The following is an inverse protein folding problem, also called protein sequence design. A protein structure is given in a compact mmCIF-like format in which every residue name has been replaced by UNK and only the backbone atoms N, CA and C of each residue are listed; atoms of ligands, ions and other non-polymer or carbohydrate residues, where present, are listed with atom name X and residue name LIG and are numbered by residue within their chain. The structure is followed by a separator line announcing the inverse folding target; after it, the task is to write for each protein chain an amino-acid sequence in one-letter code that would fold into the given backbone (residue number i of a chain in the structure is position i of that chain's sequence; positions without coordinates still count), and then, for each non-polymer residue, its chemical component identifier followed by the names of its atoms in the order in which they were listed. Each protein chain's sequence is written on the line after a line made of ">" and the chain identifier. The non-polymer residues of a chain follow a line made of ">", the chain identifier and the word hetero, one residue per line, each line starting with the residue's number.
data_IF_575614976249
#
_entry.id   IF_575614976249
#
_cell.length_a   1.000
_cell.length_b   1.000
_cell.length_c   1.000
_cell.angle_alpha   90.00
_cell.angle_beta   90.00
_cell.angle_gamma   90.00
#
_symmetry.space_group_name_H-M   'P 1'
#
loop_
_entity.id
_entity.type
_entity.pdbx_description
1 polymer ?
#
# COMPACT_ATOMS: atom_id res chain seq x y z
N UNK A 1 -10.16 -22.50 13.81
CA UNK A 1 -8.82 -23.30 13.52
C UNK A 1 -9.12 -23.41 12.51
N UNK A 2 -8.04 -22.42 11.08
CA UNK A 2 -7.75 -22.76 10.42
C UNK A 2 -6.77 -24.23 9.36
N UNK A 3 -6.98 -24.57 8.81
CA UNK A 3 -6.32 -26.09 8.29
C UNK A 3 -5.95 -25.69 6.71
N UNK A 4 -4.73 -26.53 6.59
CA UNK A 4 -4.77 -26.63 5.16
C UNK A 4 -3.13 -27.98 4.96
N UNK A 5 -3.20 -28.70 3.64
CA UNK A 5 -2.46 -29.21 3.37
C UNK A 5 -0.99 -28.88 3.28
N UNK A 6 -0.54 -27.68 3.61
CA UNK A 6 0.84 -27.38 3.24
C UNK A 6 0.57 -26.10 4.57
N UNK A 7 1.90 -25.92 5.07
CA UNK A 7 1.87 -24.76 5.83
C UNK A 7 1.75 -23.15 4.92
N UNK A 8 2.29 -23.24 3.94
CA UNK A 8 2.00 -21.76 3.36
C UNK A 8 0.37 -21.83 2.59
N UNK A 9 -0.42 -23.10 2.68
CA UNK A 9 -1.91 -22.86 2.80
C UNK A 9 -2.64 -22.57 3.95
N UNK A 10 -2.10 -23.24 5.10
CA UNK A 10 -2.58 -22.84 6.26
C UNK A 10 -2.05 -21.50 6.84
N UNK A 11 -0.99 -20.34 6.02
CA UNK A 11 -0.70 -19.28 6.43
C UNK A 11 -1.51 -18.56 5.70
N UNK A 12 -1.86 -18.54 4.37
CA UNK A 12 -3.01 -18.07 3.49
C UNK A 12 -3.93 -17.62 3.98
N UNK A 13 -4.81 -18.85 4.40
CA UNK A 13 -5.88 -19.06 5.44
C UNK A 13 -6.41 -18.41 6.16
N UNK A 14 -5.34 -18.34 7.05
CA UNK A 14 -4.95 -17.52 8.39
C UNK A 14 -5.02 -15.95 8.42
N UNK A 15 -4.28 -15.63 7.12
CA UNK A 15 -4.22 -14.46 6.93
C UNK A 15 -5.64 -13.70 6.36
N UNK A 16 -6.25 -14.20 5.47
CA UNK A 16 -7.44 -14.21 4.93
C UNK A 16 -8.61 -13.75 5.88
N UNK A 17 -8.37 -15.10 7.09
CA UNK A 17 -9.75 -14.70 7.96
C UNK A 17 -9.45 -13.51 9.03
N UNK A 18 -8.26 -13.33 9.20
CA UNK A 18 -8.11 -12.05 10.06
C UNK A 18 -8.19 -10.85 8.89
N UNK A 19 -8.14 -11.29 7.69
CA UNK A 19 -8.31 -9.90 6.78
C UNK A 19 -10.05 -9.85 7.01
N UNK A 20 -10.16 -10.47 6.59
CA UNK A 20 -11.76 -10.56 7.13
C UNK A 20 -12.61 -9.93 8.49
N UNK A 21 -11.68 -10.67 9.41
CA UNK A 21 -12.67 -10.08 10.59
C UNK A 21 -12.31 -8.62 10.94
N UNK A 22 -10.95 -8.30 10.68
CA UNK A 22 -10.41 -6.67 10.55
C UNK A 22 -11.34 -5.70 9.66
N UNK A 23 -11.82 -6.48 8.49
CA UNK A 23 -12.63 -5.74 7.37
C UNK A 23 -14.04 -5.49 8.36
N UNK A 24 -14.57 -6.55 8.66
CA UNK A 24 -15.96 -6.38 9.19
C UNK A 24 -15.90 -5.89 10.93
N UNK A 25 -15.33 -5.70 11.58
CA UNK A 25 -14.63 -4.56 12.58
C UNK A 25 -15.06 -3.54 12.03
N UNK A 26 -14.34 -2.95 11.09
CA UNK A 26 -14.22 -1.66 10.36
C UNK A 26 -15.08 -0.83 9.68
N UNK A 27 -16.01 -1.74 9.61
CA UNK A 27 -17.30 -1.56 8.40
C UNK A 27 -17.98 -1.59 9.47
N UNK A 28 -18.19 -1.96 11.00
CA UNK A 28 -18.96 -1.48 12.42
C UNK A 28 -18.77 -0.77 12.87
N UNK A 29 -17.79 0.10 12.68
CA UNK A 29 -17.10 1.54 13.71
C UNK A 29 -17.01 2.70 12.75
N UNK A 30 -16.93 2.37 11.61
CA UNK A 30 -17.32 3.35 10.58
C UNK A 30 -18.32 3.29 9.28
N UNK A 31 -18.85 2.10 8.86
CA UNK A 31 -19.82 1.99 8.27
C UNK A 31 -19.15 1.74 6.70
N UNK A 32 -19.88 1.40 5.50
CA UNK A 32 -19.03 0.77 4.60
C UNK A 32 -19.57 1.99 3.17
N UNK A 33 -18.87 1.81 1.95
CA UNK A 33 -18.52 2.59 0.95
C UNK A 33 -18.98 1.64 0.01
N UNK A 34 -19.71 2.04 -1.38
CA UNK A 34 -18.98 0.96 -2.46
C UNK A 34 -18.20 0.68 -2.66
N UNK A 35 -17.35 -0.24 -2.96
CA UNK A 35 -16.01 -1.10 -3.17
C UNK A 35 -15.81 -0.76 -5.08
N UNK A 36 -14.95 -1.23 -5.09
CA UNK A 36 -13.97 -1.36 -6.21
C UNK A 36 -13.32 -0.12 -6.76
N UNK A 37 -13.48 0.47 -6.36
CA UNK A 37 -12.68 2.39 -6.24
C UNK A 37 -13.89 3.42 -6.61
N UNK A 38 -15.22 2.36 -6.70
CA UNK A 38 -16.36 3.44 -6.64
C UNK A 38 -16.37 4.84 -6.08
N UNK A 39 -16.04 4.77 -4.45
CA UNK A 39 -16.29 5.28 -3.35
C UNK A 39 -15.08 6.69 -4.11
N UNK A 40 -14.02 6.22 -4.66
CA UNK A 40 -12.99 7.52 -4.56
C UNK A 40 -13.01 8.43 -5.87
N UNK A 41 -13.89 7.68 -6.95
CA UNK A 41 -14.28 8.19 -8.04
C UNK A 41 -15.33 9.31 -7.46
N UNK A 42 -16.00 8.81 -6.86
CA UNK A 42 -17.44 10.04 -6.36
C UNK A 42 -16.39 10.95 -5.85
N UNK A 43 -15.78 10.93 -4.84
CA UNK A 43 -14.74 12.34 -4.22
C UNK A 43 -14.33 13.54 -5.45
N UNK A 44 -14.34 13.06 -6.28
CA UNK A 44 -13.57 13.73 -7.45
C UNK A 44 -14.39 15.13 -7.50
N UNK A 45 -15.82 15.34 -7.68
CA UNK A 45 -16.56 16.41 -7.80
C UNK A 45 -16.27 17.33 -6.71
N UNK A 46 -16.07 16.75 -5.33
CA UNK A 46 -15.83 17.53 -4.40
C UNK A 46 -14.22 18.54 -4.28
N UNK A 47 -13.21 18.03 -5.09
CA UNK A 47 -11.78 18.28 -5.54
C UNK A 47 -12.15 19.66 -6.09
N UNK A 48 -12.88 19.46 -7.41
CA UNK A 48 -13.64 20.70 -7.92
C UNK A 48 -13.94 22.08 -7.26
N UNK A 49 -14.49 22.00 -6.30
CA UNK A 49 -15.18 23.17 -5.46
C UNK A 49 -14.26 23.77 -4.19
N UNK A 50 -13.06 23.01 -4.31
CA UNK A 50 -11.72 23.22 -3.44
C UNK A 50 -11.48 24.66 -3.81
N UNK A 51 -11.13 25.87 -2.84
CA UNK A 51 -10.56 26.96 -3.47
C UNK A 51 -9.18 26.95 -3.19
N UNK A 52 -8.27 27.44 -4.22
CA UNK A 52 -7.02 27.41 -4.49
C UNK A 52 -6.31 29.05 -4.68
N UNK A 53 -5.18 29.62 -3.80
CA UNK A 53 -4.47 30.25 -3.87
C UNK A 53 -3.31 30.32 -5.07
N UNK A 54 -3.41 29.41 -5.57
CA UNK A 54 -2.01 29.58 -6.54
C UNK A 54 -1.97 28.20 -7.52
N UNK A 55 -1.04 28.20 -8.68
CA UNK A 55 -0.93 27.29 -9.53
C UNK A 55 -0.27 26.34 -9.22
N UNK A 56 0.15 25.75 -8.25
CA UNK A 56 0.98 24.56 -7.05
C UNK A 56 0.18 23.41 -6.64
N UNK A 57 -0.53 24.79 -5.92
CA UNK A 57 -2.31 23.60 -5.66
C UNK A 57 -3.39 22.92 -6.67
N UNK A 58 -3.19 23.95 -7.73
CA UNK A 58 -4.12 23.37 -8.97
C UNK A 58 -3.68 22.09 -9.22
N UNK A 59 -2.09 22.43 -9.51
CA UNK A 59 -1.09 20.79 -9.43
C UNK A 59 -1.54 19.87 -8.49
N UNK A 60 -1.11 20.00 -7.39
CA UNK A 60 -1.07 18.92 -6.38
C UNK A 60 -2.71 18.65 -6.38
N UNK A 61 -3.91 19.19 -6.41
CA UNK A 61 -5.23 18.50 -6.46
C UNK A 61 -5.42 17.70 -7.86
N UNK A 62 -4.89 18.61 -8.95
CA UNK A 62 -4.47 17.36 -9.93
C UNK A 62 -4.23 15.55 -10.11
N UNK A 63 -3.10 16.08 -9.31
CA UNK A 63 -2.25 14.63 -9.02
C UNK A 63 -2.95 14.09 -7.80
N UNK A 64 -3.73 14.25 -7.18
CA UNK A 64 -4.80 13.74 -6.26
C UNK A 64 -5.61 13.04 -7.11
N UNK A 65 -6.44 13.72 -7.79
CA UNK A 65 -7.67 13.43 -8.98
C UNK A 65 -7.28 12.51 -10.08
N UNK A 66 -5.74 12.33 -10.30
CA UNK A 66 -5.41 11.43 -10.96
C UNK A 66 -5.40 10.15 -9.95
N UNK A 67 -4.76 10.07 -9.05
CA UNK A 67 -4.48 9.12 -8.00
C UNK A 67 -5.74 8.25 -7.56
N UNK A 68 -7.16 9.45 -7.57
CA UNK A 68 -8.07 8.65 -7.10
C UNK A 68 -8.75 7.46 -7.72
N UNK A 69 -8.45 7.88 -9.63
CA UNK A 69 -8.60 6.90 -10.50
C UNK A 69 -8.18 5.44 -10.87
N UNK A 70 -7.23 5.27 -9.83
CA UNK A 70 -6.23 4.91 -10.54
C UNK A 70 -6.39 3.57 -9.35
N UNK A 71 -7.13 2.89 -8.88
CA UNK A 71 -8.12 1.75 -7.98
C UNK A 71 -8.74 1.14 -8.72
N UNK A 72 -10.02 2.26 -8.81
CA UNK A 72 -10.47 1.42 -10.57
C UNK A 72 -9.86 1.36 -11.66
N UNK A 73 -8.75 2.05 -12.20
CA UNK A 73 -8.39 1.57 -13.53
C UNK A 73 -7.35 0.11 -13.24
N UNK A 74 -7.16 -0.01 -12.05
CA UNK A 74 -6.05 -0.84 -11.51
C UNK A 74 -6.99 -2.75 -11.92
N UNK A 75 -7.92 -2.33 -11.19
CA UNK A 75 -8.97 -3.66 -11.03
C UNK A 75 -9.52 -3.70 -12.46
N UNK A 76 -9.58 -2.90 -13.27
CA UNK A 76 -10.19 -2.61 -14.29
C UNK A 76 -9.12 -3.55 -15.37
N UNK A 77 -7.74 -3.30 -15.38
CA UNK A 77 -6.62 -3.74 -16.00
C UNK A 77 -6.55 -5.39 -15.34
N UNK A 78 -6.74 -5.38 -14.35
CA UNK A 78 -6.39 -7.03 -13.87
C UNK A 78 -7.82 -7.91 -14.17
N UNK A 79 -8.68 -7.59 -14.89
CA UNK A 79 -9.53 -7.88 -15.58
C UNK A 79 -9.66 -8.45 -16.81
N UNK A 80 -8.41 -7.13 -17.25
CA UNK A 80 -8.02 -7.50 -19.21
C UNK A 80 -9.25 -6.77 -19.59
N UNK A 81 -10.03 -5.41 -19.23
CA UNK A 81 -10.46 -4.76 -19.98
C UNK A 81 -10.35 -3.46 -19.98
N UNK A 82 -10.76 -2.43 -21.05
CA UNK A 82 -10.04 -1.03 -20.93
C UNK A 82 -10.90 -0.37 -20.00
N UNK A 83 -9.67 0.21 -18.86
CA UNK A 83 -9.89 0.52 -18.17
C UNK A 83 -10.52 2.21 -17.77
N UNK A 84 -9.92 2.92 -19.35
CA UNK A 84 -10.40 4.15 -18.95
C UNK A 84 -12.16 4.50 -19.36
N UNK A 85 -12.30 2.91 -20.14
CA UNK A 85 -13.96 2.56 -20.40
C UNK A 85 -14.62 2.68 -19.47
N UNK A 86 -13.98 2.02 -18.53
CA UNK A 86 -14.72 1.56 -17.55
C UNK A 86 -14.79 2.65 -15.96
N UNK A 87 -13.36 3.47 -16.18
CA UNK A 87 -13.35 4.74 -15.18
C UNK A 87 -14.23 5.85 -15.85
N UNK A 88 -14.42 5.86 -17.15
CA UNK A 88 -15.29 7.09 -17.72
C UNK A 88 -16.78 6.29 -17.08
N UNK A 89 -17.16 5.19 -17.60
CA UNK A 89 -18.89 4.93 -16.79
C UNK A 89 -19.06 5.08 -15.32
N UNK A 90 -18.23 4.61 -14.84
CA UNK A 90 -18.61 4.75 -13.66
C UNK A 90 -18.42 6.06 -12.85
N UNK A 91 -17.51 7.15 -13.70
CA UNK A 91 -17.95 8.21 -12.89
C UNK A 91 -18.46 9.54 -13.56
N UNK A 92 -19.77 8.47 -15.16
CA UNK A 92 -21.53 9.42 -14.91
C UNK A 92 -22.18 8.41 -14.23
N UNK A 93 -21.89 7.24 -13.40
CA UNK A 93 -22.99 7.29 -12.92
C UNK A 93 -23.35 7.86 -11.48
N UNK A 94 -24.06 7.16 -10.98
CA UNK A 94 -24.37 7.61 -9.58
C UNK A 94 -24.35 7.14 -8.32
N UNK A 95 -24.19 7.75 -7.30
CA UNK A 95 -24.58 6.69 -5.93
C UNK A 95 -23.56 5.90 -5.95
N UNK A 96 -24.02 4.57 -5.87
CA UNK A 96 -23.08 2.94 -5.80
C UNK A 96 -23.22 2.12 -6.96
N UNK A 97 -23.34 3.27 -7.84
CA UNK A 97 -23.02 2.89 -9.49
C UNK A 97 -21.68 2.58 -9.49
N UNK A 98 -21.27 1.04 -10.30
CA UNK A 98 -19.13 0.94 -10.00
C UNK A 98 -19.83 -0.46 -11.02
N UNK A 99 -18.39 -0.76 -11.39
CA UNK A 99 -18.09 -2.02 -11.86
C UNK A 99 -17.96 -3.27 -11.12
N UNK A 100 -18.37 -4.54 -11.39
CA UNK A 100 -18.11 -5.85 -11.09
C UNK A 100 -17.09 -6.61 -11.89
N UNK A 101 -15.81 -6.52 -11.28
CA UNK A 101 -14.91 -6.94 -12.29
C UNK A 101 -14.84 -8.74 -12.26
N UNK A 102 -15.54 -9.24 -11.83
CA UNK A 102 -15.32 -10.63 -11.37
C UNK A 102 -16.50 -10.77 -12.42
N UNK A 103 -17.59 -10.59 -12.53
CA UNK A 103 -19.18 -10.73 -13.72
C UNK A 103 -18.65 -9.94 -15.30
N UNK A 104 -17.50 -8.73 -15.11
CA UNK A 104 -17.79 -7.58 -16.09
C UNK A 104 -19.09 -7.12 -16.41
N UNK A 105 -19.67 -6.36 -15.21
CA UNK A 105 -20.71 -5.91 -15.46
C UNK A 105 -20.62 -4.74 -14.36
N UNK A 106 -21.76 -3.86 -14.66
CA UNK A 106 -22.16 -2.64 -13.84
C UNK A 106 -23.22 -2.63 -13.38
N UNK A 107 -22.99 -2.42 -12.07
CA UNK A 107 -23.93 -3.23 -10.84
C UNK A 107 -23.83 -2.05 -9.79
N UNK A 108 -25.43 -2.18 -8.97
CA UNK A 108 -25.46 -1.10 -7.65
C UNK A 108 -24.40 -2.32 -6.81
N UNK A 109 -23.28 -1.67 -6.74
CA UNK A 109 -21.85 -2.41 -5.73
C UNK A 109 -22.37 -2.85 -4.65
N UNK A 110 -23.63 -1.80 -3.58
CA UNK A 110 -23.98 -2.12 -2.70
C UNK A 110 -24.80 -3.75 -2.17
N UNK A 111 -25.83 -3.15 -2.98
CA UNK A 111 -26.78 -4.31 -3.21
C UNK A 111 -26.49 -5.81 -4.33
N UNK A 112 -25.11 -5.18 -4.62
CA UNK A 112 -24.21 -6.66 -5.02
C UNK A 112 -23.08 -7.23 -4.37
N UNK A 113 -23.09 -6.62 -2.68
CA UNK A 113 -22.30 -7.29 -1.98
C UNK A 113 -20.53 -6.81 -1.72
N UNK A 114 -20.48 -5.59 -3.28
CA UNK A 114 -19.16 -5.09 -3.48
C UNK A 114 -18.78 -3.48 -2.87
N UNK A 115 -18.46 -4.27 -0.97
CA UNK A 115 -18.14 -2.92 -0.71
C UNK A 115 -16.82 -2.97 -0.31
N UNK A 116 -16.37 -1.73 0.50
CA UNK A 116 -15.42 -1.60 1.30
C UNK A 116 -15.73 -0.99 2.61
N UNK A 117 -14.96 -0.91 3.89
CA UNK A 117 -15.00 -0.26 4.98
C UNK A 117 -14.59 1.07 4.80
N UNK A 118 -15.57 2.13 5.31
CA UNK A 118 -15.10 3.29 5.20
C UNK A 118 -14.05 3.64 5.83
N UNK A 119 -13.48 3.14 7.21
CA UNK A 119 -12.57 3.21 7.69
C UNK A 119 -11.15 3.25 6.95
N UNK A 120 -11.44 2.03 6.19
CA UNK A 120 -9.98 1.06 5.42
C UNK A 120 -9.75 1.97 4.24
N UNK A 121 -10.62 2.81 3.51
CA UNK A 121 -10.74 3.92 2.50
C UNK A 121 -9.58 5.16 3.01
N UNK A 122 -10.79 5.62 4.02
CA UNK A 122 -10.03 6.55 4.54
C UNK A 122 -8.99 6.78 4.92
N UNK A 123 -8.13 5.82 5.71
CA UNK A 123 -7.00 5.83 6.03
C UNK A 123 -5.92 5.17 5.49
N UNK A 124 -6.51 4.68 4.07
CA UNK A 124 -5.46 4.18 3.33
C UNK A 124 -5.21 5.68 2.22
N UNK A 125 -6.00 6.55 2.52
CA UNK A 125 -6.12 7.76 1.48
C UNK A 125 -4.72 8.73 2.36
N UNK A 126 -5.34 8.87 3.88
CA UNK A 126 -4.79 9.44 4.37
C UNK A 126 -3.25 9.09 4.76
N UNK A 127 -3.12 7.89 4.78
CA UNK A 127 -1.76 7.20 5.42
C UNK A 127 -0.89 7.50 3.75
N UNK A 128 -1.30 7.08 2.48
CA UNK A 128 -0.68 7.32 1.36
C UNK A 128 -0.13 9.00 1.22
N UNK A 129 -1.19 9.90 1.45
CA UNK A 129 -1.34 10.85 1.60
C UNK A 129 0.48 11.77 2.82
N UNK A 130 0.24 10.93 3.43
CA UNK A 130 1.32 11.63 4.27
C UNK A 130 2.69 10.98 4.12
N UNK A 131 2.53 9.81 3.30
CA UNK A 131 4.20 8.95 2.59
C UNK A 131 4.45 9.54 1.57
N UNK A 132 3.63 10.28 0.60
CA UNK A 132 3.71 11.44 -0.76
C UNK A 132 4.38 12.45 -0.08
N UNK A 133 3.55 13.02 0.89
CA UNK A 133 4.21 14.33 1.41
C UNK A 133 5.89 14.04 2.08
N UNK A 134 5.66 13.01 2.57
CA UNK A 134 7.42 12.83 2.96
C UNK A 134 8.40 13.02 1.98
N UNK A 135 7.70 11.83 0.97
CA UNK A 135 8.63 11.66 -0.41
C UNK A 135 9.16 12.99 -0.79
N UNK A 136 8.35 13.64 -1.22
CA UNK A 136 8.34 15.08 -2.04
C UNK A 136 9.08 15.69 -1.52
N UNK A 137 9.04 16.45 0.06
CA UNK A 137 9.80 17.10 0.39
C UNK A 137 11.07 16.58 0.88
N UNK A 138 11.34 15.07 0.65
CA UNK A 138 12.63 14.69 1.28
C UNK A 138 13.76 14.69 0.08
N UNK A 139 14.47 15.38 -0.04
CA UNK A 139 15.72 16.03 -0.84
C UNK A 139 16.99 15.08 -0.92
N UNK A 140 17.01 14.28 -0.23
CA UNK A 140 18.01 13.69 0.55
C UNK A 140 18.20 12.54 1.35
N UNK A 141 18.60 11.02 1.15
CA UNK A 141 18.72 10.09 2.22
C UNK A 141 19.95 9.87 2.50
N UNK A 142 20.16 10.06 2.86
CA UNK A 142 21.48 9.17 4.09
C UNK A 142 21.44 8.08 4.53
N UNK A 143 22.58 7.07 3.69
CA UNK A 143 22.42 5.89 4.23
C UNK A 143 23.69 5.19 4.76
N UNK A 144 24.16 4.34 5.42
CA UNK A 144 25.11 3.88 5.70
C UNK A 144 25.80 3.02 5.18
N UNK A 145 26.75 2.10 4.99
CA UNK A 145 27.43 1.38 3.58
C UNK A 145 26.80 -0.05 4.24
N UNK A 146 26.71 -0.70 3.53
CA UNK A 146 26.86 -2.08 4.32
C UNK A 146 28.44 -2.51 5.07
N UNK A 147 28.09 -3.21 5.95
CA UNK A 147 29.08 -3.24 6.59
C UNK A 147 30.03 -4.69 6.42
N UNK A 148 30.98 -4.47 5.71
CA UNK A 148 31.40 -5.71 5.24
C UNK A 148 31.96 -6.31 6.76
N UNK A 149 31.12 -8.19 6.90
CA UNK A 149 31.27 -8.55 7.90
C UNK A 149 32.59 -8.85 7.82
N UNK A 150 33.54 -8.79 9.20
CA UNK A 150 35.09 -9.35 8.73
C UNK A 150 35.07 -11.03 9.22
N UNK A 151 35.11 -11.90 8.52
CA UNK A 151 35.28 -12.84 8.97
C UNK A 151 36.24 -12.97 10.32
N UNK A 152 36.15 -13.52 11.29
CA UNK A 152 37.00 -13.60 12.41
C UNK A 152 38.48 -14.01 11.97
N UNK A 153 39.51 -13.32 12.16
CA UNK A 153 40.62 -14.08 12.20
C UNK A 153 40.97 -14.92 12.85
N UNK A 154 40.23 -16.03 13.71
CA UNK A 154 40.64 -16.92 14.36
C UNK A 154 40.79 -18.31 13.84
N UNK A 155 40.59 -18.18 12.78
CA UNK A 155 41.08 -19.48 11.92
C UNK A 155 42.21 -19.54 11.21
N UNK A 156 43.25 -19.73 11.53
CA UNK A 156 44.51 -20.25 11.01
C UNK A 156 45.51 -19.28 11.36
N UNK A 157 46.45 -19.63 12.52
CA UNK A 157 47.55 -19.32 12.53
C UNK A 157 48.64 -20.49 13.09
N UNK A 158 48.31 -21.19 12.13
CA UNK A 158 49.74 -22.12 12.74
C UNK A 158 50.63 -21.68 12.02
N UNK A 159 52.07 -21.44 12.67
CA UNK A 159 53.25 -21.83 12.29
C UNK A 159 54.10 -20.91 12.66
N UNK A 160 54.69 -20.87 13.61
CA UNK A 160 56.26 -20.32 13.41
C UNK A 160 57.27 -19.10 12.92
N UNK A 161 57.41 -18.33 14.13
CA UNK A 161 59.22 -18.01 13.93
C UNK A 161 58.61 -17.27 14.74
N UNK A 162 59.73 -17.10 16.05
CA UNK A 162 60.94 -17.30 16.37
C UNK A 162 62.00 -15.95 16.73
N UNK A 163 62.07 -15.43 18.14
CA UNK A 163 63.36 -15.51 18.83
C UNK A 163 63.72 -13.99 19.16
N UNK A 164 63.41 -12.99 19.72
CA UNK A 164 64.57 -12.25 21.09
C UNK A 164 63.69 -12.07 22.17
N UNK A 165 64.31 -12.70 23.20
CA UNK A 165 65.92 -12.47 23.29
C UNK A 165 65.29 -11.16 24.54
N UNK A 166 65.73 -11.46 25.94
CA UNK A 166 64.92 -10.92 27.06
C UNK A 166 65.87 -9.86 27.34
N UNK A 167 65.46 -8.70 28.45
CA UNK A 167 65.82 -8.01 28.80
C UNK A 167 64.64 -7.91 30.27
N UNK A 168 65.14 -8.77 31.35
CA UNK A 168 64.20 -8.32 32.73
C UNK A 168 65.16 -7.57 33.96
N UNK A 169 64.22 -6.75 34.39
CA UNK A 169 64.58 -6.14 35.61
C UNK A 169 62.93 -5.15 36.33
N UNK A 170 62.74 -5.36 37.19
CA UNK A 170 62.94 -5.99 38.51
C UNK A 170 62.83 -4.39 39.18
N UNK A 171 61.47 -3.95 39.40
CA UNK A 171 61.21 -3.68 41.11
C UNK A 171 60.02 -3.29 41.09
#
# INVERSE_FOLDING_TARGET
>A
RVGGSSEVEVNEKKDRVNDALNATRAAVEEGIVPGGGTALLRCLPALESIQLDNEDQRTGVGIVRKALKQPCMQIAQNAGVDAAVVVQKVVEGKDDFGYDAMRNEYVQMIEAGIIDPTKVVRTALLDASGVASLLTTAEAVVVELPKEDKADPMAGMGGGMGGMGGMGMGM
#
